data_IF_259015271981
#
_entry.id   IF_259015271981
#
_cell.length_a   1.000
_cell.length_b   1.000
_cell.length_c   1.000
_cell.angle_alpha   90.00
_cell.angle_beta   90.00
_cell.angle_gamma   90.00
#
_symmetry.space_group_name_H-M   'P 1'
#
loop_
_entity.id
_entity.type
_entity.pdbx_description
1 polymer ?
#
# COMPACT_ATOMS: atom_id res chain seq x y z
N UNK A 1 -19.04 6.93 -6.73
CA UNK A 1 -17.80 7.09 -6.40
C UNK A 1 -17.45 7.01 -4.91
N UNK A 2 -16.99 5.43 -4.40
CA UNK A 2 -16.80 5.51 -3.27
C UNK A 2 -15.54 5.39 -2.17
N UNK A 3 -15.32 5.52 -1.06
CA UNK A 3 -14.06 5.40 -0.22
C UNK A 3 -13.91 4.03 0.22
N UNK A 4 -12.50 3.63 0.95
CA UNK A 4 -12.49 2.61 1.72
C UNK A 4 -11.30 2.96 2.24
N UNK A 5 -11.83 2.47 3.45
CA UNK A 5 -10.66 2.28 4.44
C UNK A 5 -9.44 1.43 4.24
N UNK A 6 -7.86 1.58 3.95
CA UNK A 6 -6.92 0.96 3.37
C UNK A 6 -5.94 1.26 5.23
N UNK A 7 -5.80 -0.26 4.94
CA UNK A 7 -4.65 -0.47 6.03
C UNK A 7 -3.05 0.00 5.48
N UNK A 8 -2.20 0.53 5.81
CA UNK A 8 -1.19 1.00 5.55
C UNK A 8 -0.05 0.36 6.80
N UNK A 9 0.57 -1.06 6.22
CA UNK A 9 0.83 -1.74 6.86
C UNK A 9 2.77 -1.03 6.90
N UNK A 10 2.63 -0.46 5.85
CA UNK A 10 4.35 0.35 5.12
C UNK A 10 4.72 1.41 6.13
N UNK A 11 3.24 1.90 7.17
CA UNK A 11 3.66 3.54 8.13
C UNK A 11 4.18 3.11 9.13
N UNK A 12 5.36 3.83 9.91
CA UNK A 12 5.67 3.93 11.09
C UNK A 12 4.95 4.86 11.62
N UNK A 13 4.15 5.13 12.46
CA UNK A 13 3.40 3.89 12.89
C UNK A 13 2.22 3.31 11.74
N UNK A 14 2.11 1.97 12.38
CA UNK A 14 0.69 1.41 11.20
C UNK A 14 -0.26 2.47 11.36
N UNK A 15 -0.79 2.23 10.32
CA UNK A 15 -2.13 3.43 10.07
C UNK A 15 -3.31 3.30 9.33
N UNK A 16 -4.64 3.39 9.29
CA UNK A 16 -5.82 3.33 8.38
C UNK A 16 -5.79 4.48 7.97
N UNK A 17 -5.85 4.82 6.66
CA UNK A 17 -6.34 5.79 5.60
C UNK A 17 -7.74 5.88 4.83
N UNK A 18 -8.11 6.58 4.75
CA UNK A 18 -9.80 7.01 4.18
C UNK A 18 -9.06 7.13 2.36
N UNK A 19 -9.63 5.87 1.64
CA UNK A 19 -8.39 6.76 0.45
C UNK A 19 -9.65 6.10 -0.54
N UNK A 20 -9.71 6.76 -1.38
CA UNK A 20 -10.60 6.46 -3.24
C UNK A 20 -10.80 4.99 -3.22
N UNK A 21 -11.84 4.34 -3.36
CA UNK A 21 -12.11 2.87 -3.60
C UNK A 21 -11.05 2.43 -5.10
N UNK A 22 -11.29 3.16 -5.93
CA UNK A 22 -10.43 3.15 -6.90
C UNK A 22 -8.76 3.12 -7.25
N UNK A 23 -8.48 3.63 -5.80
CA UNK A 23 -6.65 3.63 -5.36
C UNK A 23 -6.50 2.04 -4.56
N UNK A 24 -7.86 1.97 -3.82
CA UNK A 24 -7.91 0.85 -2.43
C UNK A 24 -7.58 -0.42 -3.27
N UNK A 25 -8.17 -0.37 -4.76
CA UNK A 25 -8.28 -1.87 -5.38
C UNK A 25 -7.26 -1.90 -6.48
N UNK A 26 -6.47 -1.04 -6.35
CA UNK A 26 -5.33 -1.02 -7.23
C UNK A 26 -4.46 -2.00 -7.04
N UNK A 27 -4.15 -3.32 -7.32
CA UNK A 27 -3.31 -3.80 -7.10
C UNK A 27 -1.89 -3.09 -7.55
N UNK A 28 -1.09 -2.46 -6.81
CA UNK A 28 0.33 -2.23 -7.35
C UNK A 28 0.90 -2.98 -7.21
N UNK A 29 1.42 -3.68 -8.23
CA UNK A 29 2.58 -4.74 -7.90
C UNK A 29 3.49 -4.07 -7.23
N UNK A 30 4.01 -4.89 -6.14
CA UNK A 30 4.99 -4.46 -5.30
C UNK A 30 6.33 -4.80 -5.62
N UNK A 31 6.45 -4.05 -7.05
CA UNK A 31 7.70 -4.19 -7.85
C UNK A 31 9.27 -3.32 -6.94
N UNK A 32 9.13 -3.38 -5.42
CA UNK A 32 9.85 -2.45 -4.85
C UNK A 32 10.23 -2.63 -3.65
N UNK A 33 8.66 -3.18 -2.90
CA UNK A 33 8.93 -3.75 -1.25
C UNK A 33 10.38 -5.04 -1.17
N UNK A 34 10.51 -6.18 -2.01
CA UNK A 34 11.62 -7.03 -1.97
C UNK A 34 13.35 -6.73 -2.92
N UNK A 35 12.90 -5.55 -3.71
CA UNK A 35 14.09 -5.19 -4.49
C UNK A 35 15.17 -5.18 -3.96
N UNK A 36 15.21 -4.63 -3.10
CA UNK A 36 16.23 -4.38 -2.05
C UNK A 36 17.04 -5.29 -1.09
N UNK A 37 16.25 -6.70 -1.42
CA UNK A 37 17.16 -8.26 -0.79
C UNK A 37 18.34 -8.68 -1.78
N UNK A 38 18.71 -8.51 -2.80
CA UNK A 38 19.50 -8.29 -3.62
C UNK A 38 20.88 -7.53 -3.19
N UNK A 39 21.35 -7.29 -2.33
CA UNK A 39 22.90 -6.79 -2.34
C UNK A 39 23.20 -8.19 -2.48
N UNK A 40 23.97 -9.00 -3.46
CA UNK A 40 24.89 -9.50 -3.62
C UNK A 40 26.75 -9.13 -4.33
#
# INVERSE_FOLDING_TARGET
>A
MGYAWHHNAQSAPNNMQLVPENIHNIHVPHTGQNSLKEGK
#
